data_IF_526178076790
#
_entry.id   IF_526178076790
#
_cell.length_a   1.000
_cell.length_b   1.000
_cell.length_c   1.000
_cell.angle_alpha   90.00
_cell.angle_beta   90.00
_cell.angle_gamma   90.00
#
_symmetry.space_group_name_H-M   'P 1'
#
loop_
_entity.id
_entity.type
_entity.pdbx_description
1 polymer ?
#
# COMPACT_ATOMS: atom_id res chain seq x y z
N UNK A 1 -13.02 18.25 22.01
CA UNK A 1 -11.77 18.65 21.90
C UNK A 1 -11.41 18.01 20.73
N UNK A 2 -11.38 18.61 19.62
CA UNK A 2 -11.21 18.00 18.28
C UNK A 2 -9.31 17.91 17.74
N UNK A 3 -9.05 16.69 18.11
CA UNK A 3 -7.61 16.25 17.95
C UNK A 3 -7.32 16.13 15.99
N UNK A 4 -7.33 17.20 15.34
CA UNK A 4 -7.13 17.37 14.03
C UNK A 4 -5.91 16.57 13.67
N UNK A 5 -6.38 15.17 13.30
CA UNK A 5 -5.74 14.25 12.76
C UNK A 5 -5.11 14.06 11.89
N UNK A 6 -4.05 15.08 11.65
CA UNK A 6 -2.72 15.11 10.59
C UNK A 6 -1.95 13.88 10.12
N UNK A 7 -2.77 12.93 10.51
CA UNK A 7 -2.13 11.56 10.18
C UNK A 7 -1.62 11.31 8.65
N UNK A 8 -0.13 11.44 8.76
CA UNK A 8 0.59 11.73 6.94
C UNK A 8 0.32 10.04 6.94
N UNK A 9 0.65 9.48 5.51
CA UNK A 9 1.00 8.82 4.98
C UNK A 9 1.63 7.70 5.24
N UNK A 10 3.40 8.32 5.73
CA UNK A 10 4.51 7.79 5.87
C UNK A 10 3.98 7.31 7.33
N UNK A 11 3.82 8.22 8.44
CA UNK A 11 3.30 7.83 9.80
C UNK A 11 2.45 6.54 10.00
N UNK A 12 1.64 6.62 9.05
CA UNK A 12 0.16 5.29 9.20
C UNK A 12 0.58 3.99 8.83
N UNK A 13 1.61 4.55 7.53
CA UNK A 13 2.18 3.08 6.47
C UNK A 13 3.32 2.50 7.87
N UNK A 14 4.20 3.28 8.38
CA UNK A 14 5.23 2.53 9.47
C UNK A 14 4.68 1.60 10.65
N UNK A 15 3.31 3.06 11.01
CA UNK A 15 3.00 2.17 12.05
C UNK A 15 2.23 0.70 12.06
N UNK A 16 1.31 0.99 10.73
CA UNK A 16 0.63 -0.30 10.45
C UNK A 16 1.83 -1.42 9.86
N UNK A 17 2.81 -0.81 9.06
CA UNK A 17 3.86 -1.99 8.81
C UNK A 17 4.77 -2.64 10.42
N UNK A 18 4.79 -1.66 11.39
CA UNK A 18 5.04 -2.19 12.84
C UNK A 18 4.27 -3.37 13.16
N UNK A 19 3.08 -3.18 13.27
CA UNK A 19 1.50 -3.91 13.95
C UNK A 19 1.49 -5.20 12.98
N UNK A 20 2.03 -5.04 11.51
CA UNK A 20 1.84 -6.30 10.64
C UNK A 20 2.47 -6.88 10.57
N UNK A 21 4.28 -7.19 10.41
CA UNK A 21 5.74 -7.66 10.22
C UNK A 21 5.08 -8.73 10.72
N UNK A 22 5.09 -8.77 11.90
CA UNK A 22 5.10 -10.33 12.86
C UNK A 22 4.05 -11.21 12.05
N UNK A 23 3.08 -11.00 11.18
CA UNK A 23 2.44 -12.55 10.09
C UNK A 23 3.47 -12.51 9.06
N UNK A 24 4.30 -12.08 8.96
CA UNK A 24 4.92 -12.18 7.86
C UNK A 24 6.32 -12.80 7.82
N UNK A 25 6.70 -13.96 6.91
CA UNK A 25 8.28 -14.05 6.59
C UNK A 25 9.45 -13.08 6.61
N UNK A 26 10.68 -13.41 7.15
CA UNK A 26 11.66 -12.37 6.68
C UNK A 26 11.73 -12.21 5.28
N UNK A 27 11.67 -12.83 4.17
CA UNK A 27 12.40 -12.78 3.61
C UNK A 27 10.76 -11.51 2.36
N UNK A 28 9.57 -12.31 2.97
CA UNK A 28 8.16 -11.22 2.94
C UNK A 28 8.41 -9.20 3.46
N UNK A 29 8.67 -9.77 4.82
CA UNK A 29 8.78 -8.53 5.52
C UNK A 29 10.03 -7.28 4.68
N UNK A 30 11.20 -8.32 4.44
CA UNK A 30 12.08 -7.09 3.76
C UNK A 30 11.85 -6.73 2.24
N UNK A 31 11.10 -7.37 1.39
CA UNK A 31 10.39 -7.31 0.62
C UNK A 31 9.30 -5.98 0.23
N UNK A 32 8.61 -6.02 1.47
CA UNK A 32 7.96 -5.38 1.61
C UNK A 32 8.10 -3.90 2.18
N UNK A 33 9.06 -3.66 3.44
CA UNK A 33 9.70 -2.81 3.90
C UNK A 33 10.42 -2.21 2.79
N UNK A 34 11.19 -2.67 1.54
CA UNK A 34 11.66 -1.99 0.45
C UNK A 34 10.76 -1.36 -0.35
N UNK A 35 9.50 -2.15 -0.62
CA UNK A 35 8.58 -1.28 -1.48
C UNK A 35 7.76 -0.38 -0.37
N UNK A 36 7.85 0.00 0.77
CA UNK A 36 6.84 1.34 1.85
C UNK A 36 8.44 2.28 1.70
N UNK A 37 9.87 1.76 2.36
CA UNK A 37 10.39 2.62 2.36
C UNK A 37 11.17 3.19 0.71
N UNK A 38 11.19 2.99 0.23
CA UNK A 38 12.05 3.50 -0.76
C UNK A 38 11.00 3.81 -2.33
N UNK A 39 9.89 3.35 -1.85
CA UNK A 39 8.72 3.66 -3.19
C UNK A 39 7.52 4.53 -2.42
N UNK A 40 6.97 3.88 -1.05
CA UNK A 40 5.53 4.72 -0.92
C UNK A 40 5.85 6.24 -0.30
N UNK A 41 6.52 5.93 1.00
CA UNK A 41 7.17 7.38 2.10
C UNK A 41 7.69 8.60 0.92
N UNK A 42 8.30 8.25 -0.06
CA UNK A 42 9.33 9.27 -0.19
C UNK A 42 8.28 10.07 -1.44
N UNK A 43 7.36 9.42 -1.80
CA UNK A 43 6.51 9.33 -3.14
C UNK A 43 5.42 10.35 -2.53
N UNK A 44 4.52 9.74 -1.51
CA UNK A 44 3.41 10.15 -0.90
C UNK A 44 2.77 9.98 0.25
N UNK A 45 4.02 9.66 1.43
CA UNK A 45 4.09 10.02 3.08
C UNK A 45 3.79 10.84 3.22
N UNK A 46 4.47 12.41 2.74
CA UNK A 46 4.19 13.33 3.04
C UNK A 46 2.77 13.97 3.18
N UNK A 47 1.73 13.29 1.76
CA UNK A 47 0.60 13.62 1.87
C UNK A 47 -0.33 13.28 3.39
N UNK A 48 -1.51 14.06 4.05
CA UNK A 48 -2.28 13.75 4.49
C UNK A 48 -3.27 12.58 4.31
N UNK A 49 -3.94 11.91 4.96
CA UNK A 49 -4.72 10.74 4.86
C UNK A 49 -5.91 10.88 4.32
N UNK A 50 -6.18 11.92 4.60
CA UNK A 50 -7.54 12.73 4.62
C UNK A 50 -7.23 13.45 2.86
N UNK A 51 -6.10 13.82 2.69
CA UNK A 51 -5.97 14.33 1.41
C UNK A 51 -5.58 13.15 0.06
N UNK A 52 -5.51 11.86 0.61
CA UNK A 52 -5.38 10.82 -0.55
C UNK A 52 -6.32 10.92 -1.50
N UNK A 53 -6.63 11.22 -2.66
CA UNK A 53 -6.77 11.68 -3.59
C UNK A 53 -6.64 10.17 -5.16
N UNK A 54 -7.40 9.89 -5.54
CA UNK A 54 -8.00 8.93 -6.85
C UNK A 54 -5.93 9.31 -7.51
N UNK A 55 -6.13 10.49 -7.53
CA UNK A 55 -5.59 11.26 -8.84
C UNK A 55 -4.42 10.92 -8.51
N UNK A 56 -4.29 11.74 -7.05
CA UNK A 56 -2.44 11.62 -6.32
C UNK A 56 -2.15 9.60 -6.53
N UNK A 57 -2.91 9.13 -6.22
CA UNK A 57 -2.22 7.40 -6.52
C UNK A 57 -2.41 7.22 -7.66
N UNK A 58 -2.67 7.78 -8.87
CA UNK A 58 -2.74 7.65 -10.25
C UNK A 58 -1.43 8.17 -10.53
N UNK A 59 -1.08 9.45 -10.32
CA UNK A 59 0.16 9.38 -10.80
C UNK A 59 1.35 8.78 -9.94
N UNK A 60 1.31 8.91 -8.60
CA UNK A 60 2.36 8.02 -7.96
C UNK A 60 2.70 6.28 -9.02
N UNK A 61 1.51 6.04 -9.21
CA UNK A 61 1.89 4.63 -10.16
C UNK A 61 2.48 4.88 -11.39
N UNK A 62 2.05 6.00 -12.17
CA UNK A 62 2.84 6.38 -13.40
C UNK A 62 4.42 6.80 -12.79
N UNK A 63 4.89 7.55 -11.61
CA UNK A 63 6.46 7.78 -11.33
C UNK A 63 6.92 6.18 -11.08
N UNK A 64 6.38 5.56 -10.58
CA UNK A 64 7.15 4.40 -10.53
C UNK A 64 7.09 3.35 -11.39
N UNK A 65 6.41 3.56 -12.69
CA UNK A 65 6.63 2.97 -14.06
C UNK A 65 7.72 3.89 -14.64
N UNK A 66 7.73 4.89 -14.90
CA UNK A 66 8.82 5.97 -15.41
C UNK A 66 9.91 5.51 -14.06
N UNK A 67 10.36 5.31 -13.37
CA UNK A 67 11.61 4.79 -12.47
C UNK A 67 11.84 3.22 -12.59
N UNK A 68 11.18 2.74 -13.95
CA UNK A 68 11.98 1.27 -14.28
C UNK A 68 11.09 -0.01 -13.40
N UNK A 69 10.25 0.72 -12.61
CA UNK A 69 9.76 -0.69 -12.07
C UNK A 69 9.05 -1.94 -12.89
N UNK A 70 9.10 -2.69 -12.46
CA UNK A 70 8.61 -4.02 -13.21
C UNK A 70 6.87 -3.77 -13.01
N UNK A 71 5.73 -3.74 -13.91
CA UNK A 71 4.58 -4.27 -14.10
C UNK A 71 4.32 -4.57 -12.69
N UNK A 72 4.88 -6.02 -12.56
CA UNK A 72 4.63 -6.85 -11.31
C UNK A 72 5.29 -6.13 -9.58
N UNK A 73 6.09 -5.57 -9.93
CA UNK A 73 6.38 -4.45 -8.65
C UNK A 73 5.74 -3.37 -8.19
N UNK A 74 5.04 -2.78 -9.38
CA UNK A 74 3.75 -1.96 -9.14
C UNK A 74 2.39 -2.57 -8.79
N UNK A 75 2.15 -4.04 -9.43
CA UNK A 75 1.23 -4.12 -8.56
C UNK A 75 1.18 -5.25 -7.42
N UNK A 76 2.36 -5.04 -6.57
CA UNK A 76 2.35 -5.41 -5.74
C UNK A 76 2.34 -4.34 -4.26
N UNK A 77 2.71 -2.94 -4.91
CA UNK A 77 3.02 -1.85 -4.65
C UNK A 77 1.44 -1.77 -4.34
N UNK A 78 0.40 -1.81 -4.86
CA UNK A 78 -1.31 -1.40 -5.41
C UNK A 78 -1.93 -2.35 -4.17
N UNK A 79 -1.15 -3.70 -4.52
CA UNK A 79 -2.01 -4.62 -3.17
C UNK A 79 -1.55 -4.23 -2.26
N UNK A 80 -0.09 -3.61 -1.75
CA UNK A 80 -0.40 -3.36 -0.16
C UNK A 80 -0.02 -2.04 -0.21
N UNK A 81 -0.90 -1.56 -0.75
CA UNK A 81 -1.06 0.44 -0.39
C UNK A 81 -2.56 -0.01 -0.29
N UNK A 82 -3.39 -0.80 -0.98
CA UNK A 82 -4.76 -1.02 -0.76
C UNK A 82 -5.36 -1.81 0.57
N UNK A 83 -4.64 -2.45 1.25
CA UNK A 83 -3.95 -3.24 2.32
C UNK A 83 -4.12 -2.16 3.47
N UNK A 84 -3.38 -1.25 3.28
CA UNK A 84 -2.88 -0.87 4.09
C UNK A 84 -3.90 0.83 4.68
N UNK A 85 -4.62 1.20 3.02
CA UNK A 85 -5.88 2.06 3.27
C UNK A 85 -7.44 1.12 3.57
N UNK A 86 -7.26 -0.30 3.91
CA UNK A 86 -8.88 -1.07 4.28
C UNK A 86 -8.27 -1.19 5.60
N UNK A 87 -7.20 -0.74 6.03
CA UNK A 87 -7.17 -0.84 7.63
C UNK A 87 -6.96 0.44 8.44
N UNK A 88 -6.95 1.51 7.48
CA UNK A 88 -7.18 2.76 7.91
C UNK A 88 -8.36 3.13 8.42
N UNK A 89 -9.04 2.76 6.97
CA UNK A 89 -10.72 2.93 6.86
C UNK A 89 -11.46 1.85 7.92
N UNK A 90 -11.11 0.86 8.35
CA UNK A 90 -11.43 0.00 9.35
C UNK A 90 -10.69 0.70 11.03
N UNK A 91 -10.14 1.64 11.25
CA UNK A 91 -9.77 2.51 12.09
C UNK A 91 -10.05 3.58 12.14
N UNK A 92 -11.84 3.92 11.12
CA UNK A 92 -11.93 5.31 10.97
C UNK A 92 -11.00 6.33 10.68
N UNK A 93 -9.81 6.41 10.23
CA UNK A 93 -9.08 7.51 10.13
C UNK A 93 -8.93 7.95 8.65
N UNK A 94 -9.93 7.43 7.76
CA UNK A 94 -10.45 7.39 6.50
C UNK A 94 -11.76 6.84 6.38
N UNK A 95 -12.98 7.90 5.56
CA UNK A 95 -13.82 7.42 5.70
C UNK A 95 -13.89 6.53 4.29
N UNK A 96 -13.42 6.35 3.46
CA UNK A 96 -13.41 5.50 2.61
C UNK A 96 -12.00 5.21 1.66
N UNK A 97 -11.61 3.62 1.67
CA UNK A 97 -10.21 3.24 0.54
C UNK A 97 -10.82 4.24 -0.68
N UNK A 98 -9.40 5.34 -1.24
CA UNK A 98 -9.49 5.92 -2.07
C UNK A 98 -8.54 5.14 -3.10
N UNK A 99 -8.28 3.75 -2.84
CA UNK A 99 -7.17 3.07 -3.87
C UNK A 99 -7.92 2.01 -4.36
N UNK A 100 -10.15 1.66 -3.91
CA UNK A 100 -10.23 0.76 -4.30
C UNK A 100 -10.92 1.35 -5.38
N UNK A 101 -11.07 3.06 -5.78
CA UNK A 101 -11.39 3.87 -7.21
C UNK A 101 -10.48 3.87 -7.81
N UNK A 102 -9.23 3.78 -7.52
CA UNK A 102 -8.30 3.68 -8.67
C UNK A 102 -8.05 2.07 -9.60
N UNK A 103 -8.14 2.35 -11.15
CA UNK A 103 -8.37 0.75 -11.78
C UNK A 103 -7.39 0.55 -11.35
N UNK A 104 -7.26 -1.02 -11.06
CA UNK A 104 -6.49 -1.98 -11.05
C UNK A 104 -5.34 -2.08 -12.52
N UNK A 105 -3.96 -1.52 -12.44
CA UNK A 105 -3.36 -2.23 -12.96
C UNK A 105 -3.22 -3.54 -13.81
N UNK A 106 -3.27 -3.25 -15.06
CA UNK A 106 -4.09 -4.25 -16.11
C UNK A 106 -2.67 -5.71 -15.63
N UNK A 107 -3.71 -6.90 -14.98
CA UNK A 107 -2.94 -7.95 -14.89
C UNK A 107 -2.40 -8.61 -16.23
N UNK A 108 -1.27 -8.53 -16.57
CA UNK A 108 -1.01 -9.23 -17.40
C UNK A 108 -0.34 -10.98 -16.57
N UNK A 109 -1.69 -11.68 -16.96
CA UNK A 109 -1.03 -12.83 -16.84
C UNK A 109 -0.51 -14.03 -17.25
N UNK A 110 0.70 -13.84 -17.12
CA UNK A 110 2.00 -14.78 -17.34
C UNK A 110 1.85 -15.73 -16.37
N UNK A 111 1.28 -16.99 -16.92
CA UNK A 111 1.34 -18.46 -16.48
C UNK A 111 2.32 -18.85 -15.73
N UNK A 112 2.76 -19.16 -14.74
CA UNK A 112 3.96 -19.78 -14.51
C UNK A 112 4.77 -18.58 -13.53
N UNK A 113 4.34 -18.45 -12.28
CA UNK A 113 4.64 -18.02 -10.69
C UNK A 113 3.40 -17.84 -9.74
N UNK A 114 3.75 -18.63 -9.03
CA UNK A 114 3.12 -17.82 -7.50
C UNK A 114 2.62 -16.42 -7.27
N UNK A 115 1.68 -15.83 -7.63
CA UNK A 115 1.02 -14.56 -7.11
C UNK A 115 1.36 -14.44 -5.64
N UNK A 116 2.03 -13.49 -5.51
CA UNK A 116 2.36 -13.64 -3.57
C UNK A 116 1.41 -14.42 -3.05
N UNK A 117 1.82 -15.18 -2.29
CA UNK A 117 1.03 -16.39 -1.60
C UNK A 117 0.61 -16.12 -0.43
N UNK A 118 -0.20 -14.40 -0.49
CA UNK A 118 -0.45 -14.20 0.85
C UNK A 118 -1.40 -15.26 1.30
N UNK A 119 -0.32 -15.74 2.94
CA UNK A 119 -1.46 -17.20 3.47
C UNK A 119 -2.51 -16.35 4.26
N UNK A 120 -3.70 -17.13 3.78
CA UNK A 120 -5.25 -17.11 4.39
C UNK A 120 -5.04 -18.23 5.86
N UNK A 121 -3.95 -17.32 7.00
CA UNK A 121 -4.17 -18.12 7.91
C UNK A 121 -6.04 -18.22 8.14
N UNK A 122 -6.92 -18.92 7.45
CA UNK A 122 -8.22 -19.51 8.11
C UNK A 122 -7.57 -19.87 9.40
N UNK A 123 -8.22 -18.71 10.26
CA UNK A 123 -8.71 -18.92 11.82
C UNK A 123 -10.02 -19.76 11.63
N UNK A 124 -10.00 -21.23 12.08
CA UNK A 124 -11.28 -22.12 12.03
C UNK A 124 -11.92 -21.79 13.02
#
# INVERSE_FOLDING_TARGET
>A
MQKENYLTVDQWCDQWFTSNRHKWNGNTEGGYRNLIYSHIIPSIGSVALSDLTKQTITDFYDSLRSQGLSARSVWCVHLLLRRCMDEAAQDQLIPYNPVRLCQEPTRQRNTKQPLCAWGSSSVT
#
